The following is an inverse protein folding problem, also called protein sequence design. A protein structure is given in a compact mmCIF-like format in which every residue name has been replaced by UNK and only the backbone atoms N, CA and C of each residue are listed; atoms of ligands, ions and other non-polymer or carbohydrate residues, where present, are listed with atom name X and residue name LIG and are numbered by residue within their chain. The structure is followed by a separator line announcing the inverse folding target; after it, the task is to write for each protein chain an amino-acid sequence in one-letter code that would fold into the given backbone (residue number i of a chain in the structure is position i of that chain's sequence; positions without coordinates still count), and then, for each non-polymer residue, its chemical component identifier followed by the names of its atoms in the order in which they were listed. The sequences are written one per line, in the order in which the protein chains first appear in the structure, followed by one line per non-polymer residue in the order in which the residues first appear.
data_IF_932460003158
#
_entry.id   IF_932460003158
#
_cell.length_a   1.000
_cell.length_b   1.000
_cell.length_c   1.000
_cell.angle_alpha   90.00
_cell.angle_beta   90.00
_cell.angle_gamma   90.00
#
_symmetry.space_group_name_H-M   'P 1'
#
loop_
_entity.id
_entity.type
_entity.pdbx_description
1 polymer ?
#
# COMPACT_ATOMS: atom_id res chain seq x y z
N UNK A 1 6.46 -1.59 -7.45
CA UNK A 1 6.00 -2.93 -6.28
C UNK A 1 6.33 -2.39 -5.21
N UNK A 2 5.17 -2.82 -4.59
CA UNK A 2 5.76 -3.29 -2.75
C UNK A 2 5.86 -4.59 -2.63
N UNK A 3 6.87 -4.91 -1.80
CA UNK A 3 7.60 -6.23 -0.91
C UNK A 3 7.38 -6.11 0.22
N UNK A 4 6.34 -6.99 0.93
CA UNK A 4 5.60 -6.29 1.73
C UNK A 4 6.22 -8.03 2.84
N UNK A 5 6.77 -7.68 4.46
CA UNK A 5 6.81 -8.41 5.27
C UNK A 5 6.76 -7.91 6.66
N UNK A 6 6.20 -8.76 7.68
CA UNK A 6 6.53 -7.91 8.97
C UNK A 6 6.17 -9.03 9.86
N UNK A 7 7.09 -9.29 11.11
CA UNK A 7 7.32 -10.69 11.78
C UNK A 7 7.63 -10.15 13.19
N UNK A 8 6.57 -10.14 14.05
CA UNK A 8 5.43 -10.08 14.26
C UNK A 8 4.02 -8.69 13.78
N UNK A 9 3.46 -8.81 12.92
CA UNK A 9 2.37 -7.45 13.17
C UNK A 9 1.22 -7.49 11.91
N UNK A 10 1.30 -6.44 11.46
CA UNK A 10 0.89 -5.95 9.69
C UNK A 10 0.59 -4.63 9.49
N UNK A 11 1.66 -4.04 8.31
CA UNK A 11 1.54 -2.95 7.88
C UNK A 11 -0.34 -2.50 7.20
N UNK A 12 -0.25 -1.28 7.08
CA UNK A 12 -1.49 -0.75 6.49
C UNK A 12 -0.86 0.16 5.21
N UNK A 13 -1.52 0.09 4.56
CA UNK A 13 -0.84 1.02 3.11
C UNK A 13 -2.16 1.45 2.93
N UNK A 14 -2.11 2.75 2.24
CA UNK A 14 -3.07 3.38 1.66
C UNK A 14 -2.35 4.32 1.23
N UNK A 15 -3.80 5.35 0.38
CA UNK A 15 -3.72 6.70 -0.73
C UNK A 15 -2.25 6.37 -1.37
N UNK A 16 -2.08 5.16 -2.32
CA UNK A 16 -0.71 5.48 -3.28
C UNK A 16 -1.30 6.29 -4.24
N UNK A 17 0.10 7.05 -4.08
CA UNK A 17 -0.06 8.03 -5.39
C UNK A 17 1.27 8.29 -6.29
N UNK A 18 1.05 8.19 -7.30
CA UNK A 18 1.94 8.42 -8.22
C UNK A 18 1.79 9.53 -9.67
N UNK A 19 2.11 10.84 -9.05
CA UNK A 19 1.85 11.69 -10.26
C UNK A 19 3.26 12.34 -10.83
N UNK A 20 3.28 13.14 -11.86
CA UNK A 20 4.55 13.49 -12.81
C UNK A 20 4.79 14.64 -12.40
N UNK A 21 6.03 15.16 -11.86
CA UNK A 21 6.59 16.05 -11.01
C UNK A 21 6.42 17.35 -12.33
N UNK A 22 5.90 18.20 -11.58
CA UNK A 22 5.41 19.64 -12.07
C UNK A 22 3.82 19.29 -12.69
N UNK A 23 3.25 19.00 -11.98
CA UNK A 23 1.94 18.60 -11.98
C UNK A 23 1.03 17.67 -13.48
N UNK A 24 -0.20 16.78 -12.98
CA UNK A 24 -0.59 16.11 -13.93
C UNK A 24 -1.57 15.02 -12.83
N UNK A 25 -2.54 14.25 -13.85
CA UNK A 25 -3.10 13.71 -13.18
C UNK A 25 -2.41 12.56 -12.03
N UNK A 26 -3.55 11.57 -11.71
CA UNK A 26 -2.92 10.60 -10.76
C UNK A 26 -2.64 9.26 -12.16
N UNK A 27 -1.36 8.44 -12.38
CA UNK A 27 -1.39 7.28 -12.95
C UNK A 27 -1.92 6.43 -12.28
N UNK A 28 -2.17 5.73 -11.12
CA UNK A 28 -2.23 4.69 -10.62
C UNK A 28 -4.25 4.73 -10.71
N UNK A 29 -4.77 3.83 -10.90
CA UNK A 29 -6.35 3.61 -10.05
C UNK A 29 -6.28 2.55 -8.91
N UNK A 30 -7.60 3.22 -8.54
CA UNK A 30 -7.78 2.24 -6.65
C UNK A 30 -6.64 2.62 -6.05
N UNK A 31 -6.12 3.77 -5.58
CA UNK A 31 -4.95 4.10 -5.03
C UNK A 31 -5.20 4.45 -3.39
N UNK A 32 -6.54 3.92 -2.95
CA UNK A 32 -6.77 4.47 -2.03
C UNK A 32 -7.94 3.36 -1.59
N UNK A 33 -7.73 1.84 -2.56
CA UNK A 33 -8.59 0.36 -2.22
C UNK A 33 -10.04 0.59 -2.05
N UNK A 34 -10.68 1.67 -2.57
CA UNK A 34 -11.81 2.18 -2.11
C UNK A 34 -12.84 1.12 -2.72
N UNK A 35 -12.85 0.62 -3.81
CA UNK A 35 -13.44 -0.53 -4.33
C UNK A 35 -13.41 -1.32 -3.56
N UNK A 36 -13.03 -1.53 -2.57
CA UNK A 36 -13.41 -2.67 -1.59
C UNK A 36 -12.55 -4.00 -1.86
N UNK A 37 -11.68 -4.26 -2.73
CA UNK A 37 -10.91 -5.52 -3.35
C UNK A 37 -9.91 -4.78 -4.28
N UNK A 38 -9.04 -5.80 -4.53
CA UNK A 38 -7.79 -5.70 -5.04
C UNK A 38 -7.65 -4.90 -6.64
N UNK A 39 -8.87 -4.78 -7.46
CA UNK A 39 -9.34 -4.16 -8.50
C UNK A 39 -7.90 -3.06 -9.13
N UNK A 40 -7.53 -3.40 -10.44
CA UNK A 40 -6.51 -2.54 -10.74
C UNK A 40 -5.14 -3.07 -9.85
N UNK A 41 -4.92 -3.52 -8.97
CA UNK A 41 -3.55 -4.47 -9.06
C UNK A 41 -3.59 -5.39 -8.40
N UNK A 42 -1.72 -5.61 -8.61
CA UNK A 42 -1.78 -7.44 -9.15
C UNK A 42 -1.33 -7.78 -8.11
N UNK A 43 -1.51 -8.91 -6.97
CA UNK A 43 -1.04 -9.33 -5.63
C UNK A 43 -0.86 -10.81 -6.17
N UNK A 44 0.73 -10.97 -5.49
CA UNK A 44 1.59 -11.92 -6.20
C UNK A 44 2.60 -12.80 -4.02
N UNK A 45 2.14 -14.06 -4.24
CA UNK A 45 2.70 -14.41 -3.23
C UNK A 45 3.68 -16.10 -3.39
N UNK A 46 4.69 -15.82 -4.01
CA UNK A 46 5.70 -17.21 -5.09
C UNK A 46 5.70 -18.15 -3.55
N UNK A 47 6.06 -17.75 -2.28
CA UNK A 47 6.24 -19.05 -1.31
C UNK A 47 5.16 -19.10 -0.40
N UNK A 48 4.11 -18.93 -0.69
CA UNK A 48 2.95 -19.18 0.21
C UNK A 48 3.01 -18.75 1.57
N UNK A 49 3.49 -17.46 2.03
CA UNK A 49 3.59 -16.41 3.07
C UNK A 49 2.18 -16.48 3.80
N UNK A 50 1.99 -17.31 5.55
CA UNK A 50 1.13 -16.51 5.66
C UNK A 50 0.34 -15.53 6.80
N UNK A 51 -0.65 -15.29 6.69
CA UNK A 51 -1.20 -13.71 6.74
C UNK A 51 -0.91 -12.73 5.98
N UNK A 52 -1.07 -12.88 4.57
CA UNK A 52 -0.62 -12.76 3.37
C UNK A 52 -1.65 -11.38 3.19
N UNK A 53 -1.73 -10.39 2.48
CA UNK A 53 -1.99 -9.02 2.39
C UNK A 53 -3.45 -9.01 1.58
N UNK A 54 -4.17 -7.93 2.34
CA UNK A 54 -6.08 -8.40 1.67
C UNK A 54 -6.71 -6.83 1.67
N UNK A 55 -7.54 -6.37 1.21
CA UNK A 55 -7.99 -5.30 1.42
C UNK A 55 -9.09 -5.73 2.58
N UNK A 56 -8.91 -3.90 3.14
CA UNK A 56 -10.25 -4.42 4.74
C UNK A 56 -10.87 -3.06 4.75
N UNK A 57 -12.07 -3.09 5.37
CA UNK A 57 -13.05 -2.13 5.90
C UNK A 57 -12.49 -1.20 6.85
N UNK A 58 -13.00 0.21 7.29
CA UNK A 58 -12.17 0.44 8.56
C UNK A 58 -12.98 0.28 9.68
N UNK A 59 -14.24 -0.19 9.49
CA UNK A 59 -14.87 -0.91 10.49
C UNK A 59 -14.66 -2.17 11.46
N UNK A 60 -14.36 -3.22 10.28
CA UNK A 60 -13.71 -4.59 10.59
C UNK A 60 -12.85 -4.91 11.29
N UNK A 61 -11.94 -4.07 12.45
CA UNK A 61 -10.75 -3.98 12.83
C UNK A 61 -10.97 -4.60 14.33
N UNK A 62 -10.50 -5.57 14.46
CA UNK A 62 -9.91 -5.89 15.51
C UNK A 62 -10.20 -4.91 16.97
N UNK A 63 -10.32 -4.84 17.98
CA UNK A 63 -9.76 -4.25 18.96
C UNK A 63 -8.59 -4.59 19.79
N UNK A 64 -7.58 -5.44 19.43
CA UNK A 64 -6.50 -5.80 19.77
C UNK A 64 -5.05 -5.39 18.49
N UNK A 65 -6.05 -4.77 17.17
CA UNK A 65 -4.62 -4.22 15.89
C UNK A 65 -6.23 -3.94 15.47
N UNK A 66 -5.99 -2.18 15.85
CA UNK A 66 -7.02 -0.97 15.89
C UNK A 66 -6.04 -0.28 13.96
N UNK A 67 -6.66 -0.86 13.13
CA UNK A 67 -6.17 -0.08 11.33
C UNK A 67 -7.65 1.03 11.33
N UNK A 68 -6.66 1.58 10.47
CA UNK A 68 -7.67 2.52 9.64
C UNK A 68 -7.51 3.16 8.27
N UNK A 69 -8.57 2.74 7.73
CA UNK A 69 -8.21 3.27 6.13
C UNK A 69 -7.98 4.97 6.49
N UNK A 70 -6.67 5.60 6.00
CA UNK A 70 -5.95 6.90 6.12
C UNK A 70 -7.23 8.16 5.66
N UNK A 71 -7.58 7.26 4.28
CA UNK A 71 -9.02 7.88 3.65
C UNK A 71 -9.86 7.13 3.56
N UNK A 72 -11.18 7.68 3.31
CA UNK A 72 -12.32 6.82 2.77
C UNK A 72 -12.40 5.83 3.66
N UNK A 73 -12.82 4.25 3.32
CA UNK A 73 -13.30 3.56 4.17
C UNK A 73 -12.41 2.43 3.87
N UNK A 74 -11.62 1.85 2.81
CA UNK A 74 -10.82 1.11 2.54
C UNK A 74 -9.48 1.44 2.61
N UNK A 75 -8.60 0.02 2.76
CA UNK A 75 -7.13 -0.14 2.86
C UNK A 75 -6.94 -1.52 2.61
N UNK A 76 -5.40 -1.46 2.37
CA UNK A 76 -4.85 -2.90 2.22
C UNK A 76 -4.21 -3.00 3.36
N UNK A 77 -4.32 -4.18 3.67
CA UNK A 77 -3.04 -4.89 4.88
C UNK A 77 -2.58 -5.88 5.02
N UNK A 78 -1.36 -6.02 5.31
CA UNK A 78 -0.66 -7.17 4.93
C UNK A 78 0.30 -7.29 6.39
N UNK A 79 0.30 -8.47 6.74
CA UNK A 79 1.32 -8.79 8.24
C UNK A 79 1.95 -10.38 7.49
N UNK A 80 2.33 -10.30 6.27
CA UNK A 80 3.06 -12.01 5.95
C UNK A 80 4.41 -12.05 6.79
N UNK A 81 3.85 -13.44 6.89
CA UNK A 81 5.04 -14.28 7.89
C UNK A 81 6.03 -15.47 7.49
N UNK A 82 7.16 -15.22 7.50
CA UNK A 82 8.19 -16.18 6.97
C UNK A 82 8.95 -15.87 5.34
N UNK A 83 7.85 -15.75 4.62
CA UNK A 83 8.05 -15.09 3.38
C UNK A 83 7.62 -13.56 3.08
N UNK A 84 8.04 -12.95 1.82
CA UNK A 84 7.49 -11.69 1.09
C UNK A 84 6.08 -11.43 0.22
N UNK A 85 5.60 -11.23 0.44
CA UNK A 85 4.40 -11.45 -0.57
C UNK A 85 4.61 -9.65 -1.13
N UNK A 86 3.79 -9.68 -2.27
CA UNK A 86 3.88 -8.81 -3.31
C UNK A 86 2.51 -8.15 -3.83
N UNK A 87 2.68 -6.73 -3.83
CA UNK A 87 1.63 -5.84 -4.49
C UNK A 87 1.68 -4.94 -5.65
N UNK A 88 1.40 -4.97 -6.72
CA UNK A 88 1.67 -4.02 -8.09
C UNK A 88 1.01 -3.62 -8.75
N UNK A 89 1.09 -2.28 -9.15
CA UNK A 89 0.44 -2.06 -10.33
C UNK A 89 1.70 -1.32 -11.35
N UNK A 90 1.01 -1.71 -12.70
CA UNK A 90 1.73 -0.88 -14.05
C UNK A 90 1.29 -0.06 -14.15
N UNK A 91 1.93 1.54 -14.85
CA UNK A 91 1.21 2.14 -15.47
C UNK A 91 2.35 2.99 -16.96
N UNK A 92 1.95 3.35 -17.42
CA UNK A 92 3.05 4.56 -18.24
C UNK A 92 3.51 5.28 -18.19
N UNK A 93 4.75 5.42 -18.07
CA UNK A 93 5.77 5.95 -18.14
C UNK A 93 5.75 7.51 -19.45
N UNK A 94 6.24 8.52 -19.47
CA UNK A 94 6.97 9.43 -20.27
C UNK A 94 8.34 9.71 -20.22
N UNK A 95 9.25 8.95 -21.04
CA UNK A 95 10.80 9.75 -21.00
C UNK A 95 11.23 11.01 -20.22
N UNK A 96 11.80 10.70 -19.89
CA UNK A 96 13.05 11.72 -18.95
C UNK A 96 11.77 12.55 -18.49
N UNK A 97 10.66 12.26 -17.76
CA UNK A 97 9.66 12.46 -16.99
C UNK A 97 10.10 12.13 -15.52
N UNK A 98 10.10 13.09 -14.76
CA UNK A 98 10.31 12.72 -13.18
C UNK A 98 9.01 12.50 -12.52
N UNK A 99 8.44 11.49 -11.43
CA UNK A 99 7.45 11.17 -11.12
C UNK A 99 7.76 11.24 -9.63
N UNK A 100 6.27 12.21 -8.61
CA UNK A 100 6.23 12.01 -7.17
C UNK A 100 5.97 10.51 -6.78
N UNK A 101 6.04 9.56 -6.13
CA UNK A 101 5.71 8.61 -5.49
C UNK A 101 5.53 8.90 -3.89
N UNK A 102 4.09 8.52 -3.52
CA UNK A 102 3.86 8.57 -1.97
C UNK A 102 2.85 8.22 -1.85
N UNK A 103 2.61 7.45 -0.49
CA UNK A 103 2.30 6.24 0.09
C UNK A 103 1.61 6.50 1.43
N UNK A 104 0.83 6.26 2.05
CA UNK A 104 0.44 5.94 4.02
C UNK A 104 1.01 4.71 4.16
N UNK A 105 1.70 4.41 5.06
CA UNK A 105 2.21 3.33 6.30
C UNK A 105 1.80 3.45 7.00
N UNK A 106 0.67 2.50 7.84
CA UNK A 106 1.15 2.25 9.38
C UNK A 106 1.30 1.44 9.84
N UNK A 107 1.89 1.02 10.52
CA UNK A 107 2.58 -0.01 11.56
C UNK A 107 1.15 -0.14 12.65
N UNK A 108 0.87 -1.56 12.85
CA UNK A 108 0.22 -1.51 14.03
C UNK A 108 1.15 -2.66 15.09
N UNK A 109 1.39 -2.24 16.38
CA UNK A 109 2.08 -3.11 16.92
C UNK A 109 1.13 -4.14 17.79
N UNK A 110 1.73 -5.26 18.25
CA UNK A 110 0.71 -5.28 19.20
C UNK A 110 1.37 -4.40 20.23
N UNK A 111 -0.19 -4.65 20.78
CA UNK A 111 -0.42 -3.63 22.17
C UNK A 111 -1.31 -2.00 21.74
N UNK A 112 -1.52 -1.96 20.39
CA UNK A 112 -2.75 -0.95 19.84
C UNK A 112 -2.01 0.51 19.53
N UNK A 113 -0.77 0.50 19.70
CA UNK A 113 -0.56 1.99 18.85
C UNK A 113 -0.04 2.03 17.13
N UNK A 114 -0.84 2.45 16.41
CA UNK A 114 -0.76 3.19 15.12
C UNK A 114 0.52 4.12 15.10
N UNK A 115 1.49 4.28 14.18
CA UNK A 115 2.46 4.75 13.99
C UNK A 115 2.18 5.05 12.62
N UNK A 116 2.01 6.41 12.38
CA UNK A 116 1.56 6.84 10.76
C UNK A 116 2.81 7.28 10.02
N UNK A 117 3.40 6.36 9.23
CA UNK A 117 4.62 7.23 8.74
C UNK A 117 3.50 7.72 6.43
N UNK A 118 4.55 8.84 6.39
CA UNK A 118 4.47 9.30 5.47
C UNK A 118 5.61 9.45 4.44
N UNK A 119 5.58 8.32 3.42
CA UNK A 119 6.80 7.92 2.23
C UNK A 119 6.69 8.69 1.16
N UNK A 120 7.71 9.79 0.86
CA UNK A 120 7.57 10.35 0.03
C UNK A 120 9.10 10.04 -0.67
N UNK A 121 8.77 9.00 -2.44
CA UNK A 121 10.52 9.31 -3.10
C UNK A 121 10.16 9.87 -4.47
N UNK A 122 11.27 10.26 -4.69
CA UNK A 122 11.67 11.38 -6.27
C UNK A 122 11.76 9.79 -7.12
N UNK A 123 11.05 9.48 -8.45
CA UNK A 123 12.11 8.54 -9.12
C UNK A 123 12.06 9.41 -10.21
N UNK A 124 13.30 9.36 -10.85
CA UNK A 124 13.52 9.60 -12.87
C UNK A 124 13.85 8.49 -13.32
N UNK A 125 12.86 8.20 -14.42
CA UNK A 125 13.00 7.65 -15.58
C UNK A 125 13.74 7.53 -16.52
N UNK A 126 15.16 7.42 -16.55
CA UNK A 126 16.04 7.41 -17.71
C UNK A 126 16.04 6.41 -18.52
N UNK A 127 15.47 7.02 -19.69
CA UNK A 127 15.36 5.93 -21.31
C UNK A 127 16.57 5.30 -21.55
#
# INVERSE_FOLDING_TARGET
TFALRHDPGYWSIDDVSVVPYGGGPEQLLNTGFETGDLSYWTYCNPKNATDSGTVLYSSTTSAYYPYYAHNGYYFYQDGSIGYEDYLSQTFLTTPKMEYYISFYLANSGTGGSTIPFYNDAFVYMSS
#
